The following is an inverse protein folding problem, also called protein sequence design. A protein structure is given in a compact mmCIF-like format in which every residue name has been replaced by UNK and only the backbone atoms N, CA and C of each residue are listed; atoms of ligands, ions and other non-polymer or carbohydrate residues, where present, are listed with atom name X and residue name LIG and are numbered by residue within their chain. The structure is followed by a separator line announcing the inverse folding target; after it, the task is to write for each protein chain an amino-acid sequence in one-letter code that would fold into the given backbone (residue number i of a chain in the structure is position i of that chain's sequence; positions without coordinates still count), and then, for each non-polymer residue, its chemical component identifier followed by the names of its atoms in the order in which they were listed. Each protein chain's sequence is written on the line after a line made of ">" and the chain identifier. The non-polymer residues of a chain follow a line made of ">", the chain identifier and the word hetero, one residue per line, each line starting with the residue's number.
data_IF_323362463723
#
_entry.id   IF_323362463723
#
_cell.length_a   1.000
_cell.length_b   1.000
_cell.length_c   1.000
_cell.angle_alpha   90.00
_cell.angle_beta   90.00
_cell.angle_gamma   90.00
#
_symmetry.space_group_name_H-M   'P 1'
#
loop_
_entity.id
_entity.type
_entity.pdbx_description
1 polymer ?
#
# COMPACT_ATOMS: atom_id res chain seq x y z
N UNK A 1 -13.52 53.54 -34.42
CA UNK A 1 -11.80 54.05 -33.80
C UNK A 1 -11.46 53.44 -33.15
N UNK A 2 -10.48 52.66 -33.33
CA UNK A 2 -9.58 51.35 -32.36
C UNK A 2 -9.47 51.60 -30.96
N UNK A 3 -9.73 53.15 -30.30
CA UNK A 3 -9.77 53.39 -28.73
C UNK A 3 -10.80 52.87 -28.28
N UNK A 4 -12.10 53.39 -29.02
CA UNK A 4 -13.53 52.75 -29.01
C UNK A 4 -13.91 51.46 -28.14
N UNK A 5 -13.01 50.40 -29.42
CA UNK A 5 -13.08 49.34 -29.09
C UNK A 5 -12.67 48.71 -27.68
N UNK A 6 -10.98 49.36 -27.78
CA UNK A 6 -10.16 49.14 -26.64
C UNK A 6 -11.05 49.23 -24.71
N UNK A 7 -11.98 50.48 -24.88
CA UNK A 7 -12.51 50.85 -23.93
C UNK A 7 -13.57 49.90 -23.63
N UNK A 8 -14.65 49.08 -24.71
CA UNK A 8 -15.56 48.54 -24.59
C UNK A 8 -14.47 46.75 -24.32
N UNK A 9 -13.54 46.93 -24.28
CA UNK A 9 -12.84 45.92 -23.70
C UNK A 9 -12.56 45.71 -22.54
N UNK A 10 -12.13 46.94 -21.80
CA UNK A 10 -11.54 46.96 -20.36
C UNK A 10 -12.69 47.42 -19.87
N UNK A 11 -13.75 47.81 -20.28
CA UNK A 11 -15.12 47.63 -19.38
C UNK A 11 -15.38 46.67 -19.14
N UNK A 12 -15.72 45.85 -20.20
CA UNK A 12 -16.34 44.48 -19.88
C UNK A 12 -15.43 43.61 -19.10
N UNK A 13 -13.99 43.57 -19.04
CA UNK A 13 -12.91 43.03 -18.23
C UNK A 13 -13.19 43.79 -16.96
N UNK A 14 -13.91 44.57 -16.13
CA UNK A 14 -14.10 45.27 -15.32
C UNK A 14 -15.53 44.70 -14.75
N UNK A 15 -16.13 44.59 -15.69
CA UNK A 15 -17.61 43.93 -15.14
C UNK A 15 -16.99 42.73 -15.09
N UNK A 16 -16.20 41.82 -15.69
CA UNK A 16 -15.97 40.61 -15.26
C UNK A 16 -15.10 40.05 -13.77
N UNK A 17 -13.83 41.14 -13.74
CA UNK A 17 -13.71 41.10 -12.57
C UNK A 17 -14.54 41.27 -11.42
N UNK A 18 -15.61 42.23 -11.23
CA UNK A 18 -16.38 42.77 -10.10
C UNK A 18 -17.45 41.25 -10.11
N UNK A 19 -17.69 40.49 -11.01
CA UNK A 19 -18.60 39.60 -11.11
C UNK A 19 -17.40 38.56 -10.24
N UNK A 20 -16.52 38.24 -10.70
CA UNK A 20 -15.61 37.29 -10.38
C UNK A 20 -15.19 37.69 -8.43
N UNK A 21 -15.29 38.91 -8.37
CA UNK A 21 -15.23 39.01 -6.65
C UNK A 21 -16.12 38.84 -6.07
N UNK A 22 -17.71 39.34 -6.74
CA UNK A 22 -19.39 38.56 -6.21
C UNK A 22 -19.08 37.10 -5.90
N UNK A 23 -18.90 36.83 -6.58
CA UNK A 23 -19.13 35.15 -7.14
C UNK A 23 -18.13 34.42 -5.61
N UNK A 24 -16.94 34.95 -5.49
CA UNK A 24 -15.88 34.90 -4.81
C UNK A 24 -16.04 34.98 -2.92
N UNK A 25 -16.47 36.30 -3.31
CA UNK A 25 -17.21 36.24 -1.43
C UNK A 25 -18.72 35.80 -1.20
N UNK A 26 -19.87 35.35 -2.50
CA UNK A 26 -20.58 34.51 -2.16
C UNK A 26 -20.21 32.69 -1.73
N UNK A 27 -19.09 32.75 -2.53
CA UNK A 27 -18.27 31.19 -2.23
C UNK A 27 -17.62 31.13 -0.77
N UNK A 28 -17.26 32.09 -0.30
CA UNK A 28 -16.25 32.32 1.04
C UNK A 28 -17.68 32.16 2.25
N UNK A 29 -18.81 32.91 2.37
CA UNK A 29 -20.14 33.00 2.94
C UNK A 29 -20.50 31.92 2.78
N UNK A 30 -20.52 30.97 1.39
CA UNK A 30 -21.14 29.24 1.68
C UNK A 30 -20.42 28.53 2.43
N UNK A 31 -19.22 28.55 1.90
CA UNK A 31 -17.81 27.74 2.98
C UNK A 31 -17.89 27.86 4.58
N UNK A 32 -17.93 29.05 5.01
CA UNK A 32 -18.48 29.77 6.26
C UNK A 32 -19.13 29.08 7.03
N UNK A 33 -20.62 29.25 6.08
CA UNK A 33 -21.60 28.81 6.75
C UNK A 33 -21.97 27.18 6.69
N UNK A 34 -21.58 26.45 5.50
CA UNK A 34 -21.23 24.76 5.68
C UNK A 34 -20.49 24.57 6.49
N UNK A 35 -19.19 25.12 6.83
CA UNK A 35 -18.46 24.90 8.20
C UNK A 35 -18.83 25.00 9.90
N UNK A 36 -19.31 25.69 10.02
CA UNK A 36 -20.49 26.17 11.33
C UNK A 36 -21.58 25.67 11.40
N UNK A 37 -22.37 25.38 10.09
CA UNK A 37 -23.32 23.98 10.39
C UNK A 37 -22.64 22.82 10.59
N UNK A 38 -21.41 22.19 10.49
CA UNK A 38 -21.30 21.22 10.60
C UNK A 38 -21.38 20.47 10.02
N UNK A 39 -21.51 20.30 8.50
CA UNK A 39 -21.62 19.58 7.12
C UNK A 39 -20.85 19.56 6.16
N UNK A 40 -19.71 20.84 6.66
CA UNK A 40 -18.42 20.75 5.72
C UNK A 40 -17.33 20.37 7.16
N UNK A 41 -16.37 19.33 6.21
CA UNK A 41 -15.66 19.19 7.67
C UNK A 41 -14.15 19.65 6.74
N UNK A 42 -13.92 20.50 6.49
CA UNK A 42 -12.81 21.29 5.87
C UNK A 42 -12.98 22.62 6.30
N UNK A 43 -11.78 23.44 6.65
CA UNK A 43 -11.80 25.09 7.21
C UNK A 43 -12.03 25.77 5.55
N UNK A 44 -12.67 26.90 5.85
CA UNK A 44 -13.08 27.82 4.70
C UNK A 44 -11.46 28.15 4.31
N UNK A 45 -11.72 28.31 3.08
CA UNK A 45 -10.59 28.47 2.03
C UNK A 45 -10.05 29.91 2.42
N UNK A 46 -10.35 30.85 2.58
CA UNK A 46 -10.31 32.27 3.13
C UNK A 46 -9.29 32.12 4.47
N UNK A 47 -9.68 31.13 5.45
CA UNK A 47 -8.92 30.95 6.80
C UNK A 47 -7.85 30.33 6.48
N UNK A 48 -8.07 28.94 5.36
CA UNK A 48 -6.55 28.47 5.27
C UNK A 48 -5.47 28.71 4.47
N UNK A 49 -6.30 29.81 4.10
CA UNK A 49 -5.03 31.16 3.05
C UNK A 49 -4.69 32.09 4.31
N UNK A 50 -5.42 32.16 5.43
CA UNK A 50 -5.06 33.22 6.19
C UNK A 50 -3.87 32.56 7.00
N UNK A 51 -4.18 31.42 7.46
CA UNK A 51 -3.58 30.69 7.98
C UNK A 51 -1.08 30.27 7.60
N UNK A 52 -1.86 30.02 5.76
CA UNK A 52 -0.35 29.60 5.06
C UNK A 52 0.24 31.42 5.17
N UNK A 53 -0.83 32.12 5.12
CA UNK A 53 0.10 33.45 4.74
C UNK A 53 1.35 33.77 6.14
N UNK A 54 0.00 33.66 7.42
CA UNK A 54 0.63 33.89 8.73
C UNK A 54 1.76 32.81 9.24
N UNK A 55 1.81 31.45 8.67
CA UNK A 55 3.01 30.51 8.85
C UNK A 55 4.03 31.01 7.13
N UNK A 56 3.56 31.21 6.66
CA UNK A 56 5.04 32.41 5.17
C UNK A 56 5.56 33.27 5.72
N UNK A 57 4.87 34.17 6.79
CA UNK A 57 5.28 35.66 7.05
C UNK A 57 6.41 35.11 8.20
N UNK A 58 5.74 34.38 9.14
CA UNK A 58 6.71 33.68 10.28
C UNK A 58 7.75 32.80 9.97
N UNK A 59 7.94 32.27 8.83
CA UNK A 59 8.85 31.18 7.95
C UNK A 59 9.88 32.26 7.38
N UNK A 60 9.62 33.42 6.59
CA UNK A 60 10.12 34.36 6.17
C UNK A 60 10.99 35.41 7.67
N UNK A 61 10.34 35.76 8.85
CA UNK A 61 10.81 36.17 9.62
C UNK A 61 12.28 35.94 10.57
N UNK A 62 11.89 34.00 10.53
CA UNK A 62 12.72 33.52 10.93
C UNK A 62 13.94 32.97 10.49
N UNK A 63 13.86 32.88 8.96
CA UNK A 63 14.67 32.66 8.34
C UNK A 63 15.39 33.82 7.53
N UNK A 64 14.96 35.22 7.90
CA UNK A 64 15.36 36.40 7.90
C UNK A 64 15.91 36.47 5.97
N UNK A 65 14.36 36.29 5.44
CA UNK A 65 14.64 36.49 4.28
C UNK A 65 13.89 37.60 3.23
N UNK A 66 14.78 38.18 2.81
CA UNK A 66 14.16 39.93 2.30
C UNK A 66 13.49 39.45 1.38
N UNK A 67 12.32 39.54 0.94
CA UNK A 67 11.12 39.20 -0.04
C UNK A 67 10.39 40.23 -0.15
N UNK A 68 11.07 41.74 0.00
CA UNK A 68 10.25 42.81 0.12
C UNK A 68 9.87 43.49 -1.59
N UNK A 69 10.57 42.80 -2.44
CA UNK A 69 10.37 42.83 -3.92
C UNK A 69 10.05 41.96 -5.34
N UNK A 70 10.07 41.03 -4.76
CA UNK A 70 10.54 40.17 -5.61
C UNK A 70 9.23 38.48 -5.60
N UNK A 71 8.44 38.43 -4.95
CA UNK A 71 7.63 37.41 -4.86
C UNK A 71 6.52 37.10 -6.48
N UNK A 72 6.37 38.43 -6.78
CA UNK A 72 6.03 38.59 -8.16
C UNK A 72 6.96 38.11 -9.33
N UNK A 73 7.92 37.81 -9.39
CA UNK A 73 8.81 37.61 -10.41
C UNK A 73 9.61 36.70 -10.06
N UNK A 74 9.86 35.77 -9.01
CA UNK A 74 10.38 34.52 -8.90
C UNK A 74 9.86 33.41 -9.20
N UNK A 75 10.44 32.26 -9.88
CA UNK A 75 9.89 31.07 -10.51
C UNK A 75 9.81 30.04 -8.82
N UNK A 76 8.70 29.04 -8.63
CA UNK A 76 8.74 28.19 -7.72
C UNK A 76 9.96 27.84 -7.47
N UNK A 77 11.40 27.28 -8.49
CA UNK A 77 11.80 26.63 -8.46
C UNK A 77 13.59 27.98 -7.48
N UNK A 78 13.12 28.87 -8.10
CA UNK A 78 14.10 30.12 -7.46
C UNK A 78 13.98 30.23 -5.85
N UNK A 79 12.79 30.13 -5.22
CA UNK A 79 12.03 30.43 -4.46
C UNK A 79 12.53 29.21 -3.45
N UNK A 80 12.90 27.99 -4.04
CA UNK A 80 12.80 26.67 -3.31
C UNK A 80 14.50 27.25 -3.10
N UNK A 81 14.82 27.36 -3.97
CA UNK A 81 16.59 27.13 -4.17
C UNK A 81 16.78 28.35 -2.51
N UNK A 82 16.60 29.49 -2.50
CA UNK A 82 16.73 30.68 -1.47
C UNK A 82 16.35 30.07 0.07
N UNK A 83 15.00 29.17 -0.14
CA UNK A 83 14.73 28.81 1.40
C UNK A 83 15.64 27.53 1.64
N UNK A 84 16.25 26.85 0.85
CA UNK A 84 16.92 25.93 0.97
C UNK A 84 18.82 26.41 1.88
N UNK A 85 19.15 27.44 1.03
CA UNK A 85 20.09 28.29 1.38
C UNK A 85 20.12 28.78 2.82
N UNK A 86 18.56 29.64 3.02
CA UNK A 86 18.89 29.52 4.62
C UNK A 86 18.89 29.23 5.35
N UNK A 87 17.92 27.83 5.39
CA UNK A 87 18.09 26.98 6.03
C UNK A 87 19.64 26.28 6.15
N UNK A 88 20.51 25.78 4.89
CA UNK A 88 21.57 25.12 5.08
C UNK A 88 22.32 26.42 5.98
N UNK A 89 22.20 27.58 6.05
CA UNK A 89 23.17 28.69 7.04
C UNK A 89 22.76 28.62 8.44
N UNK A 90 21.69 28.27 8.98
CA UNK A 90 21.17 27.75 9.63
C UNK A 90 21.64 26.55 10.97
N UNK A 91 21.70 25.49 9.76
CA UNK A 91 22.51 23.92 9.90
C UNK A 91 23.96 23.83 10.33
N UNK A 92 24.53 24.42 9.17
CA UNK A 92 25.65 24.11 9.18
C UNK A 92 26.98 24.33 10.73
N UNK A 93 26.09 25.48 11.06
CA UNK A 93 26.57 25.99 12.49
C UNK A 93 26.45 24.88 13.19
N UNK A 94 25.21 24.39 14.00
CA UNK A 94 24.80 23.78 15.17
C UNK A 94 25.62 22.02 14.50
N UNK A 95 25.37 21.79 13.57
CA UNK A 95 26.26 20.57 12.38
C UNK A 95 27.84 20.72 13.48
N UNK A 96 28.83 21.72 13.09
CA UNK A 96 30.32 22.38 13.52
C UNK A 96 30.57 22.23 14.74
N UNK A 97 29.21 22.97 15.97
CA UNK A 97 29.78 22.56 17.23
C UNK A 97 29.32 21.43 18.13
N UNK A 98 28.24 20.38 16.93
CA UNK A 98 27.87 18.89 17.62
C UNK A 98 29.47 18.25 17.43
N UNK A 99 30.04 18.01 16.20
CA UNK A 99 31.56 17.76 15.68
C UNK A 99 32.07 18.26 16.96
N UNK A 100 32.40 19.50 17.15
CA UNK A 100 33.88 20.03 18.32
C UNK A 100 33.37 19.42 19.68
N UNK A 101 32.01 19.48 19.55
CA UNK A 101 31.76 19.19 21.13
C UNK A 101 32.08 17.11 20.83
N UNK A 102 32.29 16.81 19.86
CA UNK A 102 32.29 15.33 19.93
C UNK A 102 34.11 14.98 20.01
N UNK A 103 34.76 16.52 19.77
CA UNK A 103 36.42 16.07 19.31
C UNK A 103 36.44 16.25 21.07
N UNK A 104 36.04 17.51 21.47
CA UNK A 104 36.61 17.68 22.84
C UNK A 104 36.35 16.51 23.90
N UNK A 105 34.91 15.77 23.80
CA UNK A 105 34.64 14.85 24.67
C UNK A 105 35.80 13.60 24.15
N UNK A 106 36.04 13.49 23.22
CA UNK A 106 37.26 12.49 23.04
C UNK A 106 38.96 12.96 23.56
N UNK A 107 38.99 14.24 23.71
CA UNK A 107 39.83 14.79 23.84
C UNK A 107 40.19 14.51 25.70
N UNK A 108 38.81 14.85 26.18
CA UNK A 108 38.78 14.80 27.29
C UNK A 108 39.02 13.07 28.08
N UNK A 109 38.41 11.97 27.60
CA UNK A 109 38.80 11.05 27.63
C UNK A 109 40.05 10.63 27.81
N UNK A 110 41.00 10.53 26.60
CA UNK A 110 41.98 10.78 26.32
C UNK A 110 42.98 11.30 27.72
N UNK A 111 42.96 12.55 27.94
CA UNK A 111 43.44 13.19 28.92
C UNK A 111 43.14 12.27 30.52
N UNK A 112 41.91 12.19 30.83
CA UNK A 112 41.61 11.18 31.93
C UNK A 112 42.46 9.54 31.42
N UNK A 113 42.31 8.93 30.53
CA UNK A 113 43.53 7.53 29.99
C UNK A 113 44.87 8.14 30.65
N UNK A 114 45.55 9.15 29.98
CA UNK A 114 47.11 9.89 30.09
C UNK A 114 46.66 9.89 31.84
N UNK A 115 46.36 10.47 31.87
CA UNK A 115 46.52 10.71 33.79
C UNK A 115 46.61 9.22 34.38
N UNK A 116 45.34 8.81 34.59
CA UNK A 116 45.55 7.24 34.97
C UNK A 116 47.22 6.39 34.52
N UNK A 117 47.23 6.80 33.26
CA UNK A 117 48.77 6.25 33.08
C UNK A 117 49.71 6.45 34.09
N UNK A 118 49.87 8.07 33.92
CA UNK A 118 50.70 8.82 34.94
C UNK A 118 50.61 8.09 36.32
N UNK A 119 49.30 8.05 36.89
CA UNK A 119 48.93 7.78 38.12
C UNK A 119 49.63 5.98 38.35
N UNK A 120 49.25 5.10 37.10
CA UNK A 120 49.84 3.69 37.66
C UNK A 120 51.79 3.71 37.19
N UNK A 121 51.86 4.64 36.72
CA UNK A 121 53.72 4.39 36.73
C UNK A 121 53.93 5.11 37.49
N UNK A 122 53.51 5.85 38.47
CA UNK A 122 54.22 6.74 39.63
C UNK A 122 53.82 5.79 41.03
N UNK A 123 52.40 5.18 41.07
CA UNK A 123 51.99 3.87 41.81
C UNK A 123 53.19 3.01 41.89
N UNK A 124 54.23 2.33 41.61
CA UNK A 124 54.85 1.30 41.20
C UNK A 124 56.38 1.19 41.39
N UNK A 125 56.66 2.37 42.30
CA UNK A 125 58.03 2.44 42.88
C UNK A 125 57.96 2.47 44.37
N UNK A 126 58.03 1.12 44.70
CA UNK A 126 58.38 1.21 46.10
C UNK A 126 57.86 -0.42 47.05
N UNK A 127 59.35 -1.47 46.40
CA UNK A 127 59.78 -2.26 47.24
C UNK A 127 60.61 -3.16 46.22
N UNK A 128 62.11 -2.74 46.66
CA UNK A 128 63.24 -3.72 46.45
C UNK A 128 63.98 -3.75 47.23
N UNK A 129 64.46 -5.36 47.35
CA UNK A 129 64.98 -5.96 48.31
C UNK A 129 64.67 -7.52 47.86
N UNK A 130 65.88 -8.65 47.60
CA UNK A 130 67.20 -8.40 46.85
C UNK A 130 67.48 -9.68 46.78
N UNK A 131 68.16 -10.24 44.94
CA UNK A 131 69.43 -10.06 45.01
C UNK A 131 69.73 -11.46 44.50
N UNK A 132 70.10 -11.82 43.31
CA UNK A 132 71.04 -13.07 42.88
C UNK A 132 70.21 -13.92 42.12
N UNK A 133 71.59 -14.81 40.97
CA UNK A 133 71.17 -15.24 39.44
C UNK A 133 72.29 -15.94 39.56
N UNK A 134 71.64 -17.62 39.07
CA UNK A 134 72.50 -18.02 38.18
C UNK A 134 71.39 -19.96 37.71
N UNK A 135 71.31 -19.91 36.64
CA UNK A 135 72.22 -20.78 35.43
C UNK A 135 72.04 -22.43 35.56
N UNK A 136 71.48 -23.13 34.67
CA UNK A 136 71.84 -24.40 34.20
C UNK A 136 71.18 -25.74 34.76
N UNK A 137 71.53 -26.74 33.96
CA UNK A 137 71.50 -27.82 34.59
C UNK A 137 70.81 -29.22 33.56
N UNK A 138 71.67 -29.67 32.96
CA UNK A 138 71.33 -31.03 31.80
C UNK A 138 70.98 -32.52 32.42
N UNK A 139 70.18 -33.43 32.39
CA UNK A 139 70.28 -34.69 31.89
C UNK A 139 70.42 -35.96 32.91
N UNK A 140 69.32 -36.77 32.17
CA UNK A 140 69.39 -38.33 32.37
C UNK A 140 69.66 -39.34 33.08
N UNK A 141 68.90 -40.33 33.34
CA UNK A 141 69.14 -41.39 33.75
C UNK A 141 68.21 -42.41 34.38
N UNK A 142 67.86 -43.43 34.16
CA UNK A 142 67.53 -44.97 34.85
C UNK A 142 67.11 -45.27 36.38
N UNK A 143 65.88 -45.75 36.38
CA UNK A 143 65.69 -47.81 36.43
C UNK A 143 65.29 -48.06 37.75
N UNK A 144 64.56 -48.24 38.10
CA UNK A 144 63.53 -49.78 38.79
C UNK A 144 63.69 -49.37 40.63
N UNK A 145 61.83 -49.69 41.00
CA UNK A 145 61.32 -50.70 41.05
C UNK A 145 60.39 -50.22 42.33
N UNK A 146 59.42 -51.64 41.99
CA UNK A 146 57.47 -50.82 42.36
C UNK A 146 57.27 -51.14 43.89
N UNK A 147 56.54 -50.52 44.64
CA UNK A 147 54.94 -50.44 44.54
C UNK A 147 54.00 -49.07 44.88
N UNK A 148 53.17 -48.67 43.97
CA UNK A 148 52.11 -48.31 44.10
C UNK A 148 51.78 -48.26 45.98
N UNK A 149 50.34 -47.41 45.56
CA UNK A 149 49.38 -46.51 44.89
C UNK A 149 49.01 -45.45 45.47
N UNK A 150 48.33 -43.80 45.40
CA UNK A 150 47.30 -43.56 43.76
C UNK A 150 47.18 -42.44 43.31
N UNK A 151 46.84 -41.93 42.32
CA UNK A 151 46.83 -40.54 41.63
C UNK A 151 45.13 -40.09 41.72
N UNK A 152 44.31 -39.06 42.37
CA UNK A 152 43.53 -38.61 41.25
C UNK A 152 43.56 -38.10 40.25
N UNK A 153 42.89 -38.35 38.90
CA UNK A 153 42.88 -37.51 37.58
C UNK A 153 42.15 -38.03 36.86
N UNK A 154 40.85 -37.05 37.04
CA UNK A 154 39.46 -37.51 36.11
C UNK A 154 40.25 -37.18 34.50
N UNK A 155 40.35 -39.11 33.75
CA UNK A 155 40.57 -39.46 32.50
C UNK A 155 39.16 -38.66 31.63
N UNK A 156 39.20 -38.00 31.09
CA UNK A 156 38.03 -37.96 29.89
C UNK A 156 37.83 -39.40 29.33
N UNK A 157 37.22 -40.46 29.30
CA UNK A 157 37.24 -41.34 28.42
C UNK A 157 37.20 -40.88 26.73
N UNK A 158 38.29 -41.75 25.86
CA UNK A 158 38.34 -41.67 24.82
C UNK A 158 36.98 -41.98 23.88
N UNK A 159 35.60 -42.88 24.60
CA UNK A 159 34.26 -42.47 23.84
C UNK A 159 33.96 -41.35 24.35
N UNK A 160 33.66 -40.59 24.53
CA UNK A 160 33.58 -39.51 25.33
C UNK A 160 34.23 -38.10 24.42
N UNK A 161 35.53 -38.40 24.23
CA UNK A 161 35.94 -37.36 23.73
C UNK A 161 35.59 -37.57 22.04
N UNK A 162 35.22 -39.26 21.64
CA UNK A 162 34.56 -39.62 20.40
C UNK A 162 33.14 -38.74 19.76
N UNK A 163 32.31 -39.39 20.99
CA UNK A 163 31.12 -38.62 20.88
C UNK A 163 30.85 -37.45 21.06
N UNK A 164 31.78 -36.61 21.74
CA UNK A 164 32.29 -35.00 21.30
C UNK A 164 32.28 -34.66 20.30
N UNK A 165 33.53 -35.06 19.73
CA UNK A 165 33.43 -35.16 17.77
C UNK A 165 32.43 -35.13 16.83
N UNK A 166 32.01 -36.49 17.04
CA UNK A 166 30.71 -36.63 16.68
C UNK A 166 29.15 -35.74 16.50
N UNK A 167 29.47 -35.12 17.75
CA UNK A 167 28.28 -34.06 18.33
C UNK A 167 29.00 -32.69 17.76
N UNK A 168 30.22 -32.34 17.37
CA UNK A 168 30.25 -30.88 17.04
C UNK A 168 30.69 -31.41 15.19
N UNK A 169 30.69 -32.61 14.96
CA UNK A 169 30.60 -33.05 13.34
C UNK A 169 29.21 -32.76 13.08
N UNK A 170 27.94 -33.52 13.88
CA UNK A 170 26.61 -32.89 13.85
C UNK A 170 26.43 -31.26 13.78
N UNK A 171 26.85 -31.06 14.23
CA UNK A 171 26.61 -29.04 14.76
C UNK A 171 27.57 -28.60 13.63
N UNK A 172 28.86 -28.98 13.04
CA UNK A 172 29.36 -28.21 12.02
C UNK A 172 28.90 -28.64 10.65
N UNK A 173 28.00 -29.71 10.63
CA UNK A 173 26.77 -30.14 9.47
C UNK A 173 25.60 -29.42 9.58
N UNK A 174 25.17 -29.21 10.72
CA UNK A 174 23.90 -28.47 10.21
C UNK A 174 24.13 -26.59 10.39
N UNK A 175 25.48 -26.32 10.99
CA UNK A 175 25.68 -24.98 10.25
C UNK A 175 26.15 -24.67 8.87
N UNK A 176 26.46 -25.84 8.47
CA UNK A 176 26.88 -26.11 7.01
C UNK A 176 25.98 -25.50 6.26
N UNK A 177 24.89 -26.63 6.21
CA UNK A 177 23.26 -26.71 6.33
C UNK A 177 22.59 -25.14 6.09
N UNK A 178 22.84 -24.43 6.98
CA UNK A 178 22.50 -23.17 7.19
C UNK A 178 23.02 -22.69 6.65
N UNK A 179 24.49 -22.44 5.96
CA UNK A 179 25.19 -21.66 5.35
C UNK A 179 25.03 -21.74 3.88
N UNK A 180 24.45 -23.03 3.34
CA UNK A 180 23.93 -23.37 2.23
C UNK A 180 22.85 -22.87 1.40
N UNK A 181 21.80 -22.63 2.79
CA UNK A 181 20.47 -22.16 3.03
C UNK A 181 21.05 -20.92 2.48
N UNK A 182 21.52 -20.54 3.20
CA UNK A 182 21.93 -18.57 3.29
C UNK A 182 22.84 -18.19 1.80
N UNK A 183 23.59 -19.38 1.30
CA UNK A 183 23.94 -19.19 0.00
C UNK A 183 22.94 -18.83 -1.34
N UNK A 184 22.03 -20.04 -1.20
CA UNK A 184 21.29 -20.18 -2.14
C UNK A 184 20.00 -18.74 -2.12
N UNK A 185 19.73 -18.39 -0.97
CA UNK A 185 18.81 -16.92 -0.35
C UNK A 185 19.67 -15.73 -1.32
N UNK A 186 20.89 -15.58 -0.82
CA UNK A 186 21.61 -14.26 -1.28
C UNK A 186 22.41 -14.18 -2.17
N UNK A 187 22.78 -15.44 -3.22
CA UNK A 187 23.37 -15.05 -4.58
C UNK A 187 22.68 -16.07 -5.60
N UNK A 188 21.45 -16.52 -5.58
CA UNK A 188 20.98 -17.29 -6.74
C UNK A 188 21.72 -17.87 -7.16
N UNK A 189 22.49 -18.74 -6.97
CA UNK A 189 23.75 -19.42 -7.48
C UNK A 189 22.65 -20.90 -7.58
N UNK A 190 22.29 -21.62 -8.83
CA UNK A 190 21.80 -22.69 -8.67
C UNK A 190 22.69 -24.00 -8.10
N UNK A 191 22.61 -24.86 -7.23
CA UNK A 191 22.89 -26.12 -7.11
C UNK A 191 21.80 -27.11 -6.49
N UNK A 192 21.60 -28.09 -6.96
CA UNK A 192 21.00 -29.60 -6.68
C UNK A 192 20.07 -29.37 -5.39
N UNK A 193 18.33 -29.41 -6.23
CA UNK A 193 16.93 -30.24 -5.80
C UNK A 193 17.18 -30.18 -4.42
N UNK A 194 16.15 -28.98 -3.78
CA UNK A 194 15.25 -29.23 -2.74
C UNK A 194 14.47 -30.29 -3.01
N UNK A 195 14.04 -30.67 -2.47
CA UNK A 195 12.37 -31.62 -2.75
C UNK A 195 11.74 -30.52 -2.77
N UNK A 196 11.11 -30.84 -4.02
CA UNK A 196 9.69 -29.90 -4.06
C UNK A 196 7.98 -30.42 -3.19
N UNK A 197 8.69 -31.52 -2.31
CA UNK A 197 7.32 -32.03 -1.39
C UNK A 197 7.43 -31.75 -0.20
N UNK A 198 7.83 -30.64 0.39
CA UNK A 198 8.08 -29.72 1.33
C UNK A 198 6.69 -28.46 1.05
N UNK A 199 6.45 -28.30 -0.54
CA UNK A 199 5.36 -27.39 -1.11
C UNK A 199 4.56 -28.19 -1.87
N UNK A 200 4.59 -28.94 -1.67
CA UNK A 200 3.14 -29.87 -2.27
C UNK A 200 1.77 -29.25 -1.36
N UNK A 201 1.71 -29.00 -0.74
CA UNK A 201 -0.02 -28.28 0.04
C UNK A 201 -0.30 -27.15 -1.20
N UNK A 202 0.24 -26.97 -1.98
CA UNK A 202 0.01 -25.76 -3.11
C UNK A 202 -0.24 -26.18 -4.16
N UNK A 203 -0.46 -27.82 -4.55
CA UNK A 203 -0.73 -28.17 -5.90
C UNK A 203 -2.42 -27.99 -5.59
N UNK A 204 -3.29 -28.08 -4.85
CA UNK A 204 -4.87 -28.24 -4.76
C UNK A 204 -5.45 -26.74 -5.19
N UNK A 205 -4.06 -25.98 -4.38
CA UNK A 205 -4.74 -24.51 -4.43
C UNK A 205 -3.88 -23.41 -5.82
N UNK A 206 -3.70 -25.18 -6.97
CA UNK A 206 -3.47 -24.34 -8.63
C UNK A 206 -4.23 -24.55 -9.68
N UNK A 207 -5.58 -25.48 -9.15
CA UNK A 207 -6.67 -26.33 -9.66
C UNK A 207 -7.65 -25.27 -9.96
N UNK A 208 -7.63 -24.40 -10.79
CA UNK A 208 -8.93 -23.30 -10.96
C UNK A 208 -9.97 -23.55 -11.51
N UNK A 209 -10.04 -24.80 -12.09
CA UNK A 209 -10.85 -25.87 -12.99
C UNK A 209 -12.20 -25.79 -12.03
N UNK A 210 -12.32 -25.77 -10.97
CA UNK A 210 -13.98 -25.60 -10.10
C UNK A 210 -14.01 -24.54 -10.23
N UNK A 211 -13.65 -23.13 -9.77
CA UNK A 211 -13.60 -22.13 -9.76
C UNK A 211 -14.42 -21.83 -11.12
N UNK A 212 -13.79 -21.88 -12.10
CA UNK A 212 -14.20 -21.87 -13.52
C UNK A 212 -15.57 -22.63 -13.18
N UNK A 213 -15.88 -23.39 -13.11
CA UNK A 213 -17.47 -24.39 -13.35
C UNK A 213 -18.21 -23.45 -12.62
N UNK A 214 -17.68 -22.97 -11.23
CA UNK A 214 -18.77 -21.96 -10.10
C UNK A 214 -19.26 -21.07 -11.04
N UNK A 215 -18.45 -19.95 -11.91
CA UNK A 215 -18.58 -19.16 -12.37
C UNK A 215 -19.48 -19.20 -13.72
N UNK A 216 -19.32 -20.77 -14.23
CA UNK A 216 -20.16 -20.68 -15.74
C UNK A 216 -21.48 -20.73 -14.75
N UNK A 217 -21.71 -21.59 -13.68
CA UNK A 217 -23.43 -22.12 -13.54
C UNK A 217 -23.38 -20.69 -13.02
N UNK A 218 -23.16 -20.30 -12.09
CA UNK A 218 -23.44 -18.48 -11.86
C UNK A 218 -24.43 -17.81 -12.95
N UNK A 219 -23.24 -17.59 -14.13
CA UNK A 219 -23.54 -16.77 -15.43
C UNK A 219 -24.80 -17.55 -15.69
N UNK A 220 -24.54 -19.10 -16.27
CA UNK A 220 -26.13 -19.36 -16.86
C UNK A 220 -27.26 -18.97 -15.83
N UNK A 221 -27.41 -19.08 -14.62
CA UNK A 221 -27.73 -19.23 -13.96
C UNK A 221 -29.13 -17.60 -14.13
N UNK A 222 -27.90 -16.51 -13.89
CA UNK A 222 -28.10 -15.16 -14.43
C UNK A 222 -28.63 -14.87 -15.55
N UNK A 223 -28.00 -15.51 -16.54
CA UNK A 223 -28.91 -15.49 -17.78
C UNK A 223 -30.15 -15.83 -17.94
N UNK A 224 -30.65 -17.33 -16.85
CA UNK A 224 -31.73 -17.48 -17.29
C UNK A 224 -32.69 -16.74 -16.83
N UNK A 225 -32.46 -16.18 -15.57
CA UNK A 225 -32.94 -15.59 -14.63
C UNK A 225 -33.32 -14.18 -15.47
N UNK A 226 -32.72 -13.33 -16.07
CA UNK A 226 -32.83 -12.54 -16.51
C UNK A 226 -33.50 -11.97 -18.31
N UNK A 227 -33.46 -13.61 -19.03
CA UNK A 227 -34.13 -13.70 -19.89
C UNK A 227 -35.70 -13.40 -19.59
N UNK A 228 -36.15 -14.37 -18.37
CA UNK A 228 -37.04 -14.28 -17.92
C UNK A 228 -37.97 -13.31 -17.66
N UNK A 229 -37.02 -12.43 -16.73
CA UNK A 229 -37.86 -11.13 -16.12
C UNK A 229 -37.58 -10.13 -17.53
N UNK A 230 -36.75 -10.26 -18.70
CA UNK A 230 -37.57 -9.31 -19.81
C UNK A 230 -38.39 -10.11 -20.46
N UNK A 231 -38.81 -11.24 -20.47
CA UNK A 231 -39.91 -11.45 -20.99
C UNK A 231 -41.33 -11.45 -20.08
N UNK A 232 -41.20 -11.60 -18.65
CA UNK A 232 -42.51 -11.25 -17.76
C UNK A 232 -42.91 -9.60 -18.01
N UNK A 233 -41.29 -8.32 -18.21
CA UNK A 233 -41.60 -6.94 -18.50
C UNK A 233 -42.01 -6.98 -19.74
N UNK A 234 -42.11 -7.99 -20.33
CA UNK A 234 -42.79 -7.07 -22.12
C UNK A 234 -44.56 -7.40 -22.05
N UNK A 235 -44.50 -8.35 -21.44
CA UNK A 235 -45.96 -9.34 -20.79
C UNK A 235 -46.84 -8.40 -20.16
N UNK A 236 -46.26 -7.02 -19.37
CA UNK A 236 -46.90 -6.64 -18.32
C UNK A 236 -47.18 -5.05 -18.55
N UNK A 237 -46.06 -4.92 -20.09
CA UNK A 237 -46.37 -3.17 -20.40
C UNK A 237 -47.66 -3.28 -21.10
N UNK A 238 -48.47 -4.17 -21.14
CA UNK A 238 -50.49 -4.23 -21.88
C UNK A 238 -51.76 -4.59 -20.61
N UNK A 239 -51.54 -4.65 -19.41
CA UNK A 239 -52.17 -4.06 -18.28
C UNK A 239 -51.57 -3.49 -17.37
N UNK A 240 -52.71 -2.37 -16.57
CA UNK A 240 -52.03 -1.61 -15.88
C UNK A 240 -52.36 -1.92 -14.53
N UNK A 241 -51.76 -0.87 -13.04
CA UNK A 241 -51.39 -1.38 -12.63
C UNK A 241 -52.20 -2.00 -11.25
N UNK A 242 -51.81 -2.75 -10.24
CA UNK A 242 -51.45 -3.25 -9.45
C UNK A 242 -50.72 -4.58 -9.23
N UNK A 243 -49.79 -4.58 -7.99
CA UNK A 243 -49.13 -5.80 -7.25
C UNK A 243 -48.61 -6.62 -8.36
N UNK A 244 -47.55 -6.51 -8.53
CA UNK A 244 -46.40 -7.71 -9.21
C UNK A 244 -45.56 -8.10 -8.06
N UNK A 245 -45.25 -9.48 -8.30
CA UNK A 245 -44.79 -10.01 -6.92
C UNK A 245 -43.35 -9.09 -6.94
N UNK A 246 -43.23 -8.61 -6.32
CA UNK A 246 -41.60 -8.53 -5.95
C UNK A 246 -40.38 -9.07 -6.00
N UNK A 247 -41.02 -10.43 -5.27
CA UNK A 247 -39.99 -11.72 -5.80
C UNK A 247 -39.24 -12.14 -6.56
N UNK A 248 -39.59 -12.00 -8.10
CA UNK A 248 -38.58 -12.29 -9.16
C UNK A 248 -37.16 -11.40 -9.31
N UNK A 249 -37.60 -9.91 -8.89
CA UNK A 249 -36.61 -9.07 -8.52
C UNK A 249 -35.49 -8.80 -7.86
N UNK A 250 -35.91 -9.93 -6.92
CA UNK A 250 -35.31 -10.20 -5.62
C UNK A 250 -34.43 -11.86 -6.13
N UNK A 251 -35.11 -12.37 -6.75
CA UNK A 251 -33.85 -13.75 -7.12
C UNK A 251 -33.13 -13.28 -7.89
N UNK A 252 -33.37 -12.48 -8.85
CA UNK A 252 -32.46 -12.01 -9.92
C UNK A 252 -31.64 -11.41 -9.22
N UNK A 253 -31.59 -10.41 -8.17
CA UNK A 253 -30.60 -9.26 -7.26
C UNK A 253 -29.69 -10.17 -6.28
N UNK A 254 -30.55 -11.58 -6.00
CA UNK A 254 -29.69 -12.59 -4.99
C UNK A 254 -29.36 -13.30 -6.07
N UNK A 255 -29.19 -13.83 -6.99
CA UNK A 255 -28.45 -14.64 -7.99
C UNK A 255 -26.88 -13.23 -8.09
N UNK A 256 -27.22 -12.60 -8.76
CA UNK A 256 -25.83 -11.52 -9.06
C UNK A 256 -25.07 -11.40 -7.32
N UNK A 257 -25.78 -10.80 -6.69
CA UNK A 257 -25.07 -10.34 -5.55
C UNK A 257 -24.35 -12.16 -4.55
N UNK A 258 -25.12 -13.24 -4.98
CA UNK A 258 -24.90 -14.07 -3.76
C UNK A 258 -24.31 -15.03 -4.65
N UNK A 259 -24.14 -15.10 -5.97
CA UNK A 259 -23.75 -16.36 -7.00
C UNK A 259 -22.56 -16.13 -7.80
N UNK A 260 -23.28 -14.75 -8.78
CA UNK A 260 -21.71 -14.43 -9.97
C UNK A 260 -21.00 -13.49 -9.36
N UNK A 261 -21.42 -12.38 -8.20
CA UNK A 261 -20.59 -11.98 -7.84
C UNK A 261 -19.45 -12.59 -7.01
N UNK A 262 -19.72 -13.38 -6.03
CA UNK A 262 -19.17 -14.29 -5.21
C UNK A 262 -17.98 -15.60 -5.85
N UNK A 263 -18.51 -15.81 -7.46
CA UNK A 263 -17.90 -16.76 -8.07
C UNK A 263 -16.83 -15.94 -8.71
N UNK A 264 -17.39 -14.83 -9.45
CA UNK A 264 -16.38 -13.96 -9.92
C UNK A 264 -15.26 -13.77 -8.88
N UNK A 265 -15.27 -13.19 -7.74
CA UNK A 265 -14.65 -12.65 -6.33
C UNK A 265 -13.32 -14.24 -6.59
N UNK A 266 -13.90 -15.43 -6.02
CA UNK A 266 -13.23 -16.12 -6.07
C UNK A 266 -12.14 -16.41 -6.75
N UNK A 267 -12.58 -16.46 -8.13
CA UNK A 267 -11.41 -16.90 -9.56
C UNK A 267 -10.84 -15.82 -9.27
N UNK A 268 -11.04 -14.13 -9.36
CA UNK A 268 -10.09 -13.56 -9.22
C UNK A 268 -9.08 -13.33 -8.25
N UNK A 269 -10.08 -13.96 -6.82
CA UNK A 269 -8.97 -14.22 -5.89
C UNK A 269 -7.80 -14.91 -5.63
N UNK A 270 -8.12 -16.05 -6.33
CA UNK A 270 -6.91 -16.84 -6.56
C UNK A 270 -5.48 -16.90 -6.89
N UNK A 271 -4.55 -16.80 -6.33
CA UNK A 271 -3.68 -16.23 -6.17
C UNK A 271 -3.22 -14.99 -5.65
N UNK A 272 -4.00 -14.28 -5.31
CA UNK A 272 -3.82 -12.73 -5.08
C UNK A 272 -3.81 -12.29 -4.30
N UNK A 273 -2.76 -11.67 -3.79
CA UNK A 273 -1.83 -11.37 -2.37
C UNK A 273 -1.66 -9.58 -2.47
N UNK A 274 -1.57 -9.39 -1.02
CA UNK A 274 -1.42 -8.11 -0.74
C UNK A 274 0.21 -7.53 -0.74
N UNK A 275 0.98 -7.18 -1.60
CA UNK A 275 1.78 -6.55 -1.49
C UNK A 275 2.48 -5.81 -0.33
N UNK A 276 3.36 -6.67 0.67
CA UNK A 276 3.86 -5.67 1.82
C UNK A 276 5.06 -4.82 1.49
N UNK A 277 4.22 -3.46 1.67
CA UNK A 277 5.12 -2.30 1.40
C UNK A 277 6.56 -1.89 2.18
N UNK A 278 6.58 -3.14 3.32
CA UNK A 278 7.63 -2.39 4.30
C UNK A 278 8.80 -4.25 4.61
N UNK A 279 8.76 -5.01 3.14
CA UNK A 279 9.49 -6.07 3.76
C UNK A 279 10.63 -5.73 3.05
N UNK A 280 11.62 -5.19 4.07
CA UNK A 280 12.99 -4.52 3.77
C UNK A 280 13.52 -5.66 2.95
N UNK A 281 14.18 -5.80 1.97
CA UNK A 281 15.27 -6.97 1.28
C UNK A 281 16.76 -7.73 2.25
N UNK A 282 16.47 -6.53 3.95
CA UNK A 282 17.26 -7.31 4.33
C UNK A 282 16.97 -8.44 5.64
N UNK A 283 15.57 -8.08 5.76
CA UNK A 283 15.30 -8.91 6.94
C UNK A 283 14.28 -10.24 6.07
N UNK A 284 14.33 -10.38 4.85
CA UNK A 284 14.12 -11.53 4.04
C UNK A 284 14.92 -13.20 4.77
N UNK A 285 15.89 -13.07 5.09
CA UNK A 285 17.24 -14.54 5.38
C UNK A 285 16.48 -14.42 6.81
N UNK A 286 15.83 -14.00 7.74
CA UNK A 286 15.85 -14.03 9.42
C UNK A 286 14.37 -14.19 9.14
N UNK A 287 13.41 -13.77 8.74
CA UNK A 287 11.71 -13.76 8.71
C UNK A 287 11.39 -15.17 9.00
N UNK A 288 12.03 -16.38 8.52
CA UNK A 288 11.58 -17.31 8.91
C UNK A 288 12.05 -18.34 10.59
N UNK A 289 12.87 -17.27 11.36
CA UNK A 289 13.60 -17.97 12.31
C UNK A 289 12.30 -16.92 13.50
N UNK A 290 11.47 -15.78 13.32
CA UNK A 290 10.77 -14.93 13.72
C UNK A 290 9.46 -15.24 13.98
N UNK A 291 8.97 -15.95 14.70
CA UNK A 291 7.59 -16.64 14.47
C UNK A 291 6.46 -15.08 13.73
N UNK A 292 6.89 -13.83 14.56
CA UNK A 292 6.35 -12.66 14.40
C UNK A 292 6.68 -11.92 12.97
N UNK A 293 7.47 -12.49 12.15
CA UNK A 293 7.69 -11.79 11.11
C UNK A 293 7.20 -13.24 9.55
N UNK A 294 6.69 -14.12 10.48
CA UNK A 294 5.86 -15.59 9.68
C UNK A 294 4.60 -14.75 9.05
N UNK A 295 4.29 -13.68 8.67
CA UNK A 295 3.04 -12.81 7.81
C UNK A 295 2.85 -14.13 6.90
N UNK A 296 1.80 -14.86 6.91
CA UNK A 296 1.42 -15.13 5.69
C UNK A 296 1.08 -14.22 4.52
N UNK A 297 1.35 -14.36 3.07
CA UNK A 297 0.49 -13.16 2.46
C UNK A 297 -0.73 -13.03 2.67
N UNK A 298 -1.13 -11.95 3.34
CA UNK A 298 -1.98 -11.52 3.49
C UNK A 298 -3.31 -11.27 2.19
N UNK A 299 -4.02 -12.66 2.40
CA UNK A 299 -4.96 -12.60 1.02
C UNK A 299 -5.92 -11.36 1.16
N UNK A 300 -5.50 -10.47 -0.24
CA UNK A 300 -5.83 -9.82 -0.47
C UNK A 300 -7.67 -9.44 -1.24
N UNK A 301 -8.55 -8.86 -0.94
CA UNK A 301 -9.82 -8.92 -1.34
C UNK A 301 -9.68 -7.94 -2.85
N UNK A 302 -10.37 -9.06 -3.75
CA UNK A 302 -10.32 -8.49 -5.21
C UNK A 302 -11.05 -6.86 -5.91
N UNK A 303 -11.95 -6.43 -4.50
CA UNK A 303 -12.09 -4.81 -4.42
C UNK A 303 -11.19 -4.23 -4.38
N UNK A 304 -9.88 -4.45 -3.87
CA UNK A 304 -9.05 -3.65 -2.94
C UNK A 304 -7.97 -3.47 -4.67
N UNK A 305 -8.42 -4.20 -5.62
CA UNK A 305 -6.95 -4.47 -6.65
C UNK A 305 -8.04 -3.48 -7.57
N UNK A 306 -9.13 -3.32 -7.73
CA UNK A 306 -10.36 -2.22 -8.07
C UNK A 306 -9.64 -1.00 -7.72
N UNK A 307 -9.31 -0.72 -6.13
CA UNK A 307 -9.39 0.28 -5.58
C UNK A 307 -7.66 0.98 -6.01
N UNK A 308 -6.58 -0.32 -5.94
CA UNK A 308 -5.14 0.16 -6.76
C UNK A 308 -5.24 0.43 -7.73
N UNK A 309 -6.17 0.24 -8.85
CA UNK A 309 -6.34 0.20 -10.27
C UNK A 309 -6.73 2.09 -10.24
N UNK A 310 -7.40 1.78 -9.77
CA UNK A 310 -8.17 3.51 -9.66
C UNK A 310 -7.30 4.62 -8.92
N UNK A 311 -6.56 4.15 -8.09
CA UNK A 311 -5.35 5.26 -7.62
C UNK A 311 -4.32 5.29 -8.24
N UNK A 312 -3.85 3.69 -9.01
CA UNK A 312 -2.91 4.21 -10.09
C UNK A 312 -3.07 5.10 -11.31
N UNK A 313 -4.39 5.06 -11.53
CA UNK A 313 -5.14 6.00 -12.99
C UNK A 313 -5.51 7.11 -12.74
N UNK A 314 -4.98 8.41 -11.44
CA UNK A 314 -5.54 9.31 -10.82
C UNK A 314 -7.05 9.91 -10.56
N UNK A 315 -7.62 8.18 -10.27
CA UNK A 315 -9.24 8.26 -10.35
C UNK A 315 -9.91 9.45 -9.97
N UNK A 316 -9.21 9.55 -8.62
CA UNK A 316 -9.75 10.56 -7.73
C UNK A 316 -9.57 12.48 -8.44
N UNK A 317 -8.28 13.00 -9.35
CA UNK A 317 -9.00 13.70 -9.48
C UNK A 317 -8.89 13.58 -11.58
N UNK A 318 -9.21 12.94 -11.87
CA UNK A 318 -10.16 12.13 -12.57
C UNK A 318 -11.36 12.54 -12.66
N UNK A 319 -12.38 12.77 -11.49
CA UNK A 319 -13.47 12.18 -11.82
C UNK A 319 -13.62 14.05 -10.35
N UNK A 320 -13.00 14.50 -9.84
CA UNK A 320 -13.32 15.51 -9.26
C UNK A 320 -13.07 16.90 -9.89
N UNK A 321 -12.25 16.75 -11.38
CA UNK A 321 -12.13 18.03 -11.77
C UNK A 321 -12.84 18.94 -12.15
N UNK A 322 -12.43 20.24 -11.66
CA UNK A 322 -13.43 21.52 -11.38
C UNK A 322 -14.53 21.19 -13.06
N UNK A 323 -14.19 20.90 -14.40
CA UNK A 323 -15.02 21.00 -15.44
C UNK A 323 -15.69 19.89 -15.38
N UNK A 324 -15.65 18.56 -15.12
CA UNK A 324 -16.51 17.25 -14.81
C UNK A 324 -17.71 17.91 -13.32
N UNK A 325 -16.92 18.56 -12.27
CA UNK A 325 -17.81 18.82 -11.37
C UNK A 325 -18.43 20.04 -11.94
N UNK A 326 -18.51 20.72 -12.49
CA UNK A 326 -19.33 22.20 -12.94
C UNK A 326 -20.19 21.64 -13.96
N UNK A 327 -19.80 20.40 -14.68
CA UNK A 327 -20.86 19.95 -16.13
C UNK A 327 -21.67 19.06 -15.30
N UNK A 328 -21.28 18.22 -14.30
CA UNK A 328 -22.42 17.32 -13.37
C UNK A 328 -23.26 18.14 -13.08
N UNK A 329 -23.15 19.49 -12.10
CA UNK A 329 -23.62 20.14 -11.34
C UNK A 329 -24.68 21.00 -12.83
N UNK A 330 -24.62 21.56 -13.92
CA UNK A 330 -25.56 21.66 -14.59
C UNK A 330 -25.97 20.81 -15.61
N UNK A 331 -26.23 19.20 -15.32
CA UNK A 331 -26.21 17.97 -16.26
C UNK A 331 -26.03 18.66 -17.42
N UNK A 332 -25.00 18.68 -18.00
CA UNK A 332 -24.24 18.59 -19.72
C UNK A 332 -23.74 17.39 -19.34
N UNK A 333 -23.71 16.90 -20.98
CA UNK A 333 -22.36 15.78 -20.87
C UNK A 333 -21.22 16.28 -20.88
N UNK A 334 -19.96 15.77 -19.65
CA UNK A 334 -18.93 16.16 -19.52
C UNK A 334 -17.76 16.17 -20.38
N UNK A 335 -18.17 15.61 -21.63
CA UNK A 335 -17.47 15.53 -22.94
C UNK A 335 -18.14 15.98 -24.11
N UNK A 336 -17.29 16.62 -24.56
CA UNK A 336 -18.36 17.23 -25.84
C UNK A 336 -18.25 16.12 -26.96
N UNK A 337 -19.58 15.26 -27.42
CA UNK A 337 -19.62 14.36 -28.23
C UNK A 337 -19.02 12.98 -27.97
N UNK A 338 -17.93 13.02 -27.57
CA UNK A 338 -17.20 12.02 -27.18
C UNK A 338 -17.59 10.41 -26.70
N UNK A 339 -18.23 9.32 -27.11
CA UNK A 339 -18.57 8.44 -26.13
C UNK A 339 -18.05 7.84 -25.04
N UNK A 340 -18.64 7.98 -23.70
CA UNK A 340 -17.94 7.77 -22.79
C UNK A 340 -16.84 6.54 -22.80
N UNK A 341 -15.58 6.12 -22.59
CA UNK A 341 -14.60 5.22 -22.50
C UNK A 341 -15.04 4.53 -21.34
N UNK A 342 -14.71 2.95 -21.83
CA UNK A 342 -14.87 1.76 -20.60
C UNK A 342 -14.02 2.04 -19.09
N UNK A 343 -12.59 2.63 -19.60
CA UNK A 343 -11.57 3.43 -18.40
C UNK A 343 -12.34 4.44 -17.85
N UNK A 344 -13.18 5.18 -18.43
CA UNK A 344 -14.18 6.89 -17.90
C UNK A 344 -14.83 6.08 -16.65
N UNK A 345 -15.84 5.24 -17.19
CA UNK A 345 -17.21 4.32 -16.82
C UNK A 345 -16.36 3.50 -15.23
N UNK A 346 -15.34 3.08 -15.68
CA UNK A 346 -15.06 2.03 -14.91
C UNK A 346 -14.37 3.36 -13.42
N UNK A 347 -13.54 4.33 -13.80
CA UNK A 347 -13.12 5.36 -12.84
C UNK A 347 -13.97 5.43 -11.99
N UNK A 348 -15.42 5.87 -12.43
CA UNK A 348 -16.55 6.75 -11.81
C UNK A 348 -17.31 6.07 -11.15
N UNK A 349 -17.29 4.43 -11.97
CA UNK A 349 -17.83 3.73 -11.01
C UNK A 349 -17.42 3.13 -9.90
N UNK A 350 -16.23 3.17 -9.51
CA UNK A 350 -15.64 3.15 -8.38
C UNK A 350 -15.53 3.96 -7.40
N UNK A 351 -15.20 5.28 -8.24
CA UNK A 351 -15.16 6.63 -7.13
C UNK A 351 -16.77 6.87 -6.50
N UNK A 352 -18.18 6.25 -7.72
CA UNK A 352 -19.22 6.22 -7.08
C UNK A 352 -19.34 5.10 -5.90
N UNK A 353 -19.14 3.76 -5.96
CA UNK A 353 -19.18 3.43 -4.64
C UNK A 353 -18.24 3.28 -3.40
N UNK A 354 -16.98 4.31 -4.02
CA UNK A 354 -16.49 4.63 -2.76
C UNK A 354 -16.82 6.03 -1.85
N UNK A 355 -17.49 6.55 -2.49
CA UNK A 355 -18.55 7.99 -2.19
C UNK A 355 -19.72 7.59 -1.26
N UNK A 356 -20.33 6.41 -2.15
CA UNK A 356 -21.26 6.24 -1.41
C UNK A 356 -21.43 5.07 -0.08
N UNK A 357 -20.34 3.82 -0.02
CA UNK A 357 -19.86 2.91 0.73
C UNK A 357 -18.87 3.29 1.81
N UNK A 358 -17.79 4.18 1.51
CA UNK A 358 -17.03 4.80 2.27
C UNK A 358 -17.22 5.43 3.89
N UNK A 359 -19.01 6.21 3.80
CA UNK A 359 -19.22 6.83 5.09
C UNK A 359 -19.85 6.33 6.30
N UNK A 360 -20.01 5.12 5.10
CA UNK A 360 -20.81 3.40 6.04
C UNK A 360 -19.85 2.63 6.62
N UNK A 361 -18.17 2.97 6.45
CA UNK A 361 -17.64 1.67 6.41
C UNK A 361 -17.83 0.44 6.46
N UNK A 362 -18.66 0.18 4.64
CA UNK A 362 -18.59 -1.02 4.39
C UNK A 362 -17.42 -2.19 4.36
N UNK A 363 -17.92 -3.39 4.01
CA UNK A 363 -16.76 -4.43 3.89
C UNK A 363 -16.46 -4.11 2.39
N UNK A 364 -15.50 -4.74 2.36
CA UNK A 364 -14.77 -4.56 0.33
C UNK A 364 -15.55 -5.67 -0.40
N UNK A 365 -16.62 -6.65 0.38
CA UNK A 365 -17.49 -7.57 -0.78
C UNK A 365 -18.53 -6.79 -0.83
N UNK A 366 -19.43 -5.96 0.07
CA UNK A 366 -20.53 -5.18 -0.15
C UNK A 366 -20.29 -3.97 -1.68
N UNK A 367 -18.78 -3.81 -1.44
CA UNK A 367 -18.28 -2.65 -2.51
C UNK A 367 -18.03 -3.59 -3.52
N UNK A 368 -17.71 -4.29 -3.77
CA UNK A 368 -17.16 -5.24 -4.57
C UNK A 368 -18.71 -5.49 -5.52
N UNK A 369 -19.83 -6.15 -5.03
CA UNK A 369 -21.62 -6.08 -4.84
C UNK A 369 -21.74 -5.29 -5.67
N UNK A 370 -21.80 -3.80 -5.05
CA UNK A 370 -22.32 -2.82 -5.69
C UNK A 370 -21.49 -2.72 -7.27
N UNK A 371 -20.11 -2.63 -7.00
CA UNK A 371 -19.96 -2.47 -8.28
C UNK A 371 -20.36 -3.39 -9.53
N UNK A 372 -20.00 -4.77 -9.02
CA UNK A 372 -21.02 -5.80 -10.17
C UNK A 372 -22.14 -5.24 -10.87
N UNK A 373 -22.93 -4.68 -9.46
CA UNK A 373 -24.52 -3.88 -9.95
C UNK A 373 -24.30 -3.20 -10.67
N UNK A 374 -23.06 -2.09 -10.55
CA UNK A 374 -23.44 -1.04 -11.59
C UNK A 374 -22.71 -1.60 -13.16
N UNK A 375 -21.88 -2.26 -13.52
CA UNK A 375 -21.64 -2.96 -13.92
C UNK A 375 -21.80 -3.70 -14.77
N UNK A 376 -22.88 -4.84 -14.92
CA UNK A 376 -24.23 -5.37 -14.98
C UNK A 376 -24.98 -4.28 -15.70
N UNK A 377 -25.64 -3.18 -15.05
CA UNK A 377 -26.53 -2.43 -15.36
C UNK A 377 -26.32 -1.24 -16.71
N UNK A 378 -25.06 -1.08 -16.43
CA UNK A 378 -23.72 -0.17 -17.69
C UNK A 378 -23.33 -1.34 -19.23
N UNK A 379 -23.96 -2.50 -18.84
CA UNK A 379 -23.21 -3.64 -19.64
C UNK A 379 -22.15 -3.31 -20.40
N UNK A 380 -20.55 -3.43 -18.91
CA UNK A 380 -19.30 -3.01 -19.09
C UNK A 380 -19.06 -4.05 -18.63
N UNK A 381 -19.81 -4.92 -17.70
CA UNK A 381 -18.98 -5.95 -16.91
C UNK A 381 -17.71 -6.44 -17.17
N UNK A 382 -17.84 -7.14 -19.01
CA UNK A 382 -16.46 -7.29 -19.34
C UNK A 382 -15.30 -6.92 -19.78
N UNK A 383 -15.65 -5.45 -19.99
CA UNK A 383 -14.69 -4.37 -20.41
C UNK A 383 -13.84 -4.16 -19.13
N UNK A 384 -14.80 -3.67 -17.83
CA UNK A 384 -14.46 -3.01 -16.76
C UNK A 384 -13.03 -4.60 -15.99
N UNK A 385 -13.55 -6.00 -15.83
CA UNK A 385 -12.97 -6.77 -15.87
C UNK A 385 -11.40 -6.55 -16.40
N UNK A 386 -11.76 -6.71 -17.53
CA UNK A 386 -10.90 -6.88 -18.73
C UNK A 386 -9.39 -5.80 -18.48
N UNK A 387 -9.95 -4.48 -18.58
CA UNK A 387 -8.98 -3.41 -18.04
C UNK A 387 -8.22 -3.50 -16.81
N UNK A 388 -8.73 -4.53 -15.60
CA UNK A 388 -7.84 -4.61 -14.37
C UNK A 388 -6.95 -5.77 -14.92
N UNK A 389 -6.86 -6.74 -16.01
CA UNK A 389 -6.23 -8.07 -16.37
C UNK A 389 -5.29 -7.23 -17.08
N UNK A 390 -5.36 -6.23 -17.94
CA UNK A 390 -4.25 -5.79 -19.33
C UNK A 390 -3.64 -4.61 -18.28
N UNK A 391 -3.89 -4.32 -17.38
CA UNK A 391 -3.05 -3.34 -16.18
C UNK A 391 -1.76 -4.59 -15.69
N UNK A 392 -0.40 -4.51 -16.47
CA UNK A 392 0.29 -5.73 -16.27
C UNK A 392 1.42 -5.36 -15.13
N UNK A 393 1.18 -3.68 -14.68
CA UNK A 393 2.02 -3.85 -13.34
C UNK A 393 1.27 -3.87 -12.12
N UNK A 394 -0.04 -4.22 -12.09
CA UNK A 394 -0.67 -4.41 -11.23
C UNK A 394 -0.94 -5.61 -11.09
N UNK A 395 -1.23 -7.02 -12.02
CA UNK A 395 -0.67 -8.44 -12.19
C UNK A 395 0.22 -8.38 -12.04
N UNK A 396 1.45 -7.98 -12.25
CA UNK A 396 2.51 -8.67 -11.99
C UNK A 396 3.17 -8.24 -10.25
N UNK A 397 2.59 -7.46 -9.77
CA UNK A 397 2.85 -6.95 -8.03
C UNK A 397 2.07 -7.69 -7.13
N UNK A 398 0.20 -8.18 -7.84
CA UNK A 398 -0.29 -8.82 -6.95
C UNK A 398 -0.97 -9.80 -7.00
N UNK A 399 -0.55 -10.72 -8.05
CA UNK A 399 -0.47 -12.28 -8.45
C UNK A 399 0.46 -12.84 -8.84
N UNK A 400 0.10 -14.12 -7.53
CA UNK A 400 1.45 -16.03 -8.03
C UNK A 400 1.65 -15.85 -9.79
N UNK A 401 2.46 -16.18 -10.33
CA UNK A 401 2.55 -17.05 -11.53
C UNK A 401 1.83 -17.77 -11.74
N UNK A 402 1.58 -18.71 -10.71
CA UNK A 402 0.71 -20.04 -10.85
C UNK A 402 -0.95 -19.34 -10.67
N UNK A 403 -1.50 -18.14 -10.86
CA UNK A 403 -2.19 -18.11 -10.37
C UNK A 403 -3.68 -17.82 -11.97
N UNK A 404 -4.64 -17.93 -11.97
CA UNK A 404 -5.56 -18.12 -12.78
C UNK A 404 -5.30 -16.74 -13.93
N UNK A 405 -5.42 -15.62 -13.39
CA UNK A 405 -5.29 -14.54 -13.75
C UNK A 405 -3.91 -13.79 -14.86
N UNK A 406 -2.53 -14.88 -13.67
CA UNK A 406 -1.31 -14.53 -14.73
C UNK A 406 -1.12 -15.44 -15.70
N UNK A 407 -1.80 -16.68 -15.61
CA UNK A 407 -1.07 -18.15 -16.36
C UNK A 407 -2.34 -18.04 -17.39
N UNK A 408 -3.36 -17.34 -17.43
CA UNK A 408 -4.59 -17.45 -18.61
C UNK A 408 -4.64 -15.94 -19.38
N UNK A 409 -4.76 -14.64 -18.64
CA UNK A 409 -4.87 -13.74 -18.71
C UNK A 409 -6.32 -13.30 -18.79
N UNK A 410 -7.12 -14.53 -18.22
CA UNK A 410 -8.52 -14.25 -17.57
C UNK A 410 -9.21 -14.36 -18.73
N UNK A 411 -8.79 -14.77 -19.74
CA UNK A 411 -9.71 -14.88 -21.12
C UNK A 411 -11.02 -15.55 -21.12
N UNK A 412 -10.76 -16.64 -20.35
CA UNK A 412 -11.66 -17.50 -20.54
C UNK A 412 -13.02 -17.29 -19.59
N UNK A 413 -12.61 -16.70 -18.74
CA UNK A 413 -13.68 -16.23 -17.64
C UNK A 413 -14.30 -14.87 -18.28
N UNK A 414 -13.25 -14.03 -19.22
CA UNK A 414 -13.71 -12.65 -19.88
C UNK A 414 -14.79 -13.33 -20.47
N UNK A 415 -14.51 -14.47 -21.38
CA UNK A 415 -15.80 -15.47 -22.44
C UNK A 415 -17.20 -15.91 -21.38
N UNK A 416 -16.94 -15.97 -20.68
CA UNK A 416 -18.22 -16.71 -19.88
C UNK A 416 -18.68 -15.35 -19.88
N UNK A 417 -18.46 -14.57 -19.21
CA UNK A 417 -19.05 -13.03 -18.57
C UNK A 417 -19.65 -12.16 -19.96
N UNK A 418 -19.45 -12.57 -21.02
CA UNK A 418 -19.85 -11.99 -22.70
C UNK A 418 -20.85 -12.28 -22.79
N UNK A 419 -21.49 -13.54 -21.96
CA UNK A 419 -22.52 -14.23 -22.31
C UNK A 419 -24.05 -13.24 -21.53
N UNK A 420 -23.46 -12.54 -20.83
CA UNK A 420 -24.11 -10.92 -20.15
C UNK A 420 -24.39 -9.80 -20.79
N UNK A 421 -23.27 -9.96 -21.60
CA UNK A 421 -23.53 -8.23 -22.38
C UNK A 421 -23.90 -7.41 -22.87
N UNK A 422 -24.83 -8.70 -23.58
CA UNK A 422 -26.26 -8.20 -24.13
C UNK A 422 -27.91 -7.76 -23.74
N UNK A 423 -28.16 -8.54 -22.13
CA UNK A 423 -29.02 -8.44 -21.34
C UNK A 423 -29.08 -7.25 -20.51
N UNK A 424 -29.92 -6.41 -20.19
CA UNK A 424 -30.35 -5.18 -19.75
C UNK A 424 -30.74 -5.79 -18.25
N UNK A 425 -29.99 -4.77 -17.75
CA UNK A 425 -30.81 -5.24 -16.01
C UNK A 425 -30.72 -3.83 -15.47
N UNK A 426 -31.15 -4.02 -14.41
CA UNK A 426 -31.83 -2.77 -13.38
C UNK A 426 -31.88 -2.79 -12.00
N UNK A 427 -30.39 -3.35 -11.78
CA UNK A 427 -30.19 -4.04 -10.26
C UNK A 427 -29.64 -3.09 -9.09
N UNK A 428 -30.14 -3.15 -7.55
CA UNK A 428 -29.88 -2.14 -6.68
C UNK A 428 -28.63 -2.27 -6.48
N UNK A 429 -28.20 -0.88 -6.26
CA UNK A 429 -26.57 -0.88 -6.28
C UNK A 429 -26.22 -0.54 -4.63
N UNK A 430 -27.45 0.62 -4.33
CA UNK A 430 -27.26 0.81 -2.93
C UNK A 430 -27.68 -0.28 -1.66
N UNK A 431 -28.25 -1.36 -2.19
CA UNK A 431 -28.88 -2.78 -1.30
C UNK A 431 -27.88 -2.50 0.17
N UNK A 432 -26.65 -2.53 -0.20
CA UNK A 432 -25.67 -2.48 1.11
C UNK A 432 -25.99 -1.06 2.51
N UNK A 433 -26.37 0.21 1.39
CA UNK A 433 -26.21 1.34 1.99
C UNK A 433 -27.80 2.22 2.26
N UNK A 434 -28.48 1.46 1.59
CA UNK A 434 -29.97 2.45 1.74
C UNK A 434 -30.60 2.17 3.18
N UNK A 435 -30.71 1.21 3.88
CA UNK A 435 -31.13 1.56 4.83
C UNK A 435 -30.12 2.03 6.29
N UNK A 436 -29.14 2.55 5.71
CA UNK A 436 -28.53 3.57 6.14
C UNK A 436 -28.50 5.05 6.38
N UNK A 437 -28.82 4.94 4.88
CA UNK A 437 -28.77 6.63 4.22
C UNK A 437 -30.53 6.72 4.83
N UNK A 438 -31.67 5.59 5.05
CA UNK A 438 -32.71 6.42 5.43
C UNK A 438 -32.91 6.39 6.92
N UNK A 439 -32.13 6.04 7.81
CA UNK A 439 -31.93 5.96 8.99
C UNK A 439 -31.09 7.74 9.35
N UNK A 440 -30.48 7.96 8.55
CA UNK A 440 -29.67 9.32 8.62
C UNK A 440 -30.10 10.51 8.07
N UNK A 441 -31.22 10.40 7.12
CA UNK A 441 -32.63 11.30 6.97
C UNK A 441 -33.50 11.44 7.87
N UNK A 442 -33.49 10.38 8.21
CA UNK A 442 -34.72 10.31 9.65
C UNK A 442 -34.23 10.89 10.63
N UNK A 443 -32.93 11.41 10.84
CA UNK A 443 -32.48 11.79 12.28
C UNK A 443 -31.80 13.23 11.98
#
# INVERSE_FOLDING_TARGET
>A
SEREKQEQIEVQKEKQRELILQLKTQLDDLETFAYQEGSYDSLPQSVVMERQRMIINELIKKLDMDLSEDIATLSPEELRQRVDAAIAQIVNPARVKEQLVEQLKTQIRDLEMFISFIQDEVGSSGNAEDGHCECAGRKDGSGSSKPNPRPSGNRVSPEDARKMRETGLHLMRRVLAVLQIFAVSQFGCAAGQVPRSLWQKDQANRDYSPLIRKLELAVERVRQLAVRHQREDHAVGSLDLQDIPLGGRDELTLAVRKELTIALRDLMAHGLYASSQGMSLVLAPIACLIPAFTASPQAMHPWELFVKYYNAKNGQAFVESPARKLSQSFALPVMGGAAVTPKQSLLTAIHTVLAEHDPFKRSADSELKALVCLALNEQRLVSWVNLICKSGALVQSHYQPWSYMANTGFEGALNLLSRLSNLKFHLPVDLAVRQLKNIKDAF
#
